data_IF_227228282410
#
_entry.id   IF_227228282410
#
_cell.length_a   1.000
_cell.length_b   1.000
_cell.length_c   1.000
_cell.angle_alpha   90.00
_cell.angle_beta   90.00
_cell.angle_gamma   90.00
#
_symmetry.space_group_name_H-M   'P 1'
#
loop_
_entity.id
_entity.type
_entity.pdbx_description
1 polymer ?
#
# COMPACT_ATOMS: atom_id res chain seq x y z
N UNK A 1 -9.99 14.75 5.25
CA UNK A 1 -9.20 13.59 5.15
C UNK A 1 -7.50 13.86 4.67
N UNK A 2 -6.33 13.19 5.40
CA UNK A 2 -5.23 13.32 5.21
C UNK A 2 -4.52 12.27 4.31
N UNK A 3 -4.15 12.53 3.28
CA UNK A 3 -3.55 11.44 2.03
C UNK A 3 -2.69 10.73 2.81
N UNK A 4 -2.78 9.62 2.09
CA UNK A 4 -1.00 8.47 2.38
C UNK A 4 -0.11 9.32 2.18
N UNK A 5 -0.21 10.02 0.95
CA UNK A 5 1.28 10.85 1.27
C UNK A 5 1.52 11.68 2.37
N UNK A 6 0.66 12.65 2.91
CA UNK A 6 0.78 13.35 4.29
C UNK A 6 1.26 12.43 5.23
N UNK A 7 0.65 11.19 5.47
CA UNK A 7 0.78 10.59 6.34
C UNK A 7 2.71 9.97 6.47
N UNK A 8 2.45 9.10 5.40
CA UNK A 8 3.80 8.99 4.99
C UNK A 8 4.77 9.89 5.54
N UNK A 9 4.84 11.22 5.01
CA UNK A 9 5.61 12.29 5.56
C UNK A 9 5.81 12.57 6.95
N UNK A 10 4.35 12.74 7.45
CA UNK A 10 4.55 12.33 8.83
C UNK A 10 5.31 11.34 9.87
N UNK A 11 5.04 10.23 9.05
CA UNK A 11 5.71 9.24 9.44
C UNK A 11 7.56 9.26 9.14
N UNK A 12 8.13 9.31 8.27
CA UNK A 12 9.53 10.37 7.93
C UNK A 12 9.91 10.99 8.81
N UNK A 13 9.10 11.98 8.93
CA UNK A 13 9.88 13.19 9.87
C UNK A 13 9.56 12.99 11.48
N UNK A 14 8.92 12.15 12.06
CA UNK A 14 8.62 12.04 13.38
C UNK A 14 9.92 10.71 13.49
N UNK A 15 10.28 10.08 12.74
CA UNK A 15 11.05 9.23 12.80
C UNK A 15 12.83 9.53 12.10
N UNK A 16 12.96 11.20 11.93
CA UNK A 16 14.16 11.61 11.33
C UNK A 16 14.40 10.71 10.25
N UNK A 17 13.82 10.12 9.12
CA UNK A 17 14.32 9.28 8.82
C UNK A 17 14.30 9.79 6.67
N UNK A 18 15.20 9.69 6.54
CA UNK A 18 14.91 10.81 4.92
C UNK A 18 14.30 10.12 4.00
N UNK A 19 13.15 10.63 2.78
CA UNK A 19 12.81 10.09 2.14
C UNK A 19 13.68 8.26 1.28
N UNK A 20 13.53 7.83 1.45
CA UNK A 20 14.36 6.36 0.37
C UNK A 20 14.32 6.84 -1.13
N UNK A 21 15.54 6.95 -1.74
CA UNK A 21 15.87 7.55 -2.85
C UNK A 21 15.68 6.22 -3.91
N UNK A 22 14.86 5.26 -3.36
CA UNK A 22 14.74 3.68 -4.37
C UNK A 22 13.44 3.10 -4.07
N UNK A 23 12.97 2.67 -5.07
CA UNK A 23 11.96 1.67 -4.99
C UNK A 23 11.74 0.39 -4.78
N UNK A 24 11.93 -0.10 -3.39
CA UNK A 24 12.17 -1.47 -2.74
C UNK A 24 10.34 -1.99 -2.62
N UNK A 25 10.06 -2.60 -3.82
CA UNK A 25 9.23 -3.38 -4.26
C UNK A 25 9.13 -4.80 -3.16
N UNK A 26 10.45 -5.21 -3.09
CA UNK A 26 10.98 -5.73 -1.93
C UNK A 26 10.70 -5.79 -0.63
N UNK A 27 10.83 -4.56 0.14
CA UNK A 27 10.34 -4.29 1.12
C UNK A 27 8.59 -4.66 1.17
N UNK A 28 7.82 -3.87 0.13
CA UNK A 28 6.16 -4.35 0.47
C UNK A 28 5.93 -6.10 0.16
N UNK A 29 7.19 -6.67 -0.16
CA UNK A 29 6.94 -7.99 -0.10
C UNK A 29 7.11 -8.48 1.23
N UNK A 30 8.25 -8.22 1.60
CA UNK A 30 8.69 -8.06 3.36
C UNK A 30 7.67 -7.91 4.41
N UNK A 31 6.71 -6.92 4.44
CA UNK A 31 6.20 -6.56 5.26
C UNK A 31 4.61 -7.22 4.56
N UNK A 32 4.65 -7.29 3.26
CA UNK A 32 3.32 -8.34 3.55
C UNK A 32 3.40 -9.76 3.81
N UNK A 33 4.57 -10.38 3.95
CA UNK A 33 4.59 -11.63 4.60
C UNK A 33 4.58 -11.79 6.03
N UNK A 34 5.12 -10.41 6.65
CA UNK A 34 5.11 -10.52 8.29
C UNK A 34 3.20 -9.94 8.46
N UNK A 35 2.41 -9.64 7.38
CA UNK A 35 1.00 -9.29 7.63
C UNK A 35 0.25 -10.64 7.51
N UNK A 36 0.62 -11.61 6.48
CA UNK A 36 0.43 -12.75 6.73
C UNK A 36 0.38 -13.58 8.14
N UNK A 37 1.79 -13.24 8.49
CA UNK A 37 1.92 -14.50 9.52
C UNK A 37 1.23 -13.54 10.76
N UNK A 38 0.99 -12.70 11.04
CA UNK A 38 -0.27 -11.74 12.08
C UNK A 38 -1.40 -12.52 11.82
N UNK A 39 -2.16 -12.51 10.36
CA UNK A 39 -3.25 -12.80 10.50
C UNK A 39 -3.63 -14.47 10.32
N UNK A 40 -2.39 -15.35 10.12
CA UNK A 40 -2.71 -16.62 10.13
C UNK A 40 -2.55 -17.37 11.40
N UNK A 41 -2.62 -16.17 12.63
CA UNK A 41 -2.82 -16.95 14.43
C UNK A 41 -4.32 -16.89 14.36
N UNK A 42 -3.93 -18.75 15.08
CA UNK A 42 -5.40 -18.71 15.64
C UNK A 42 -6.12 -17.64 16.68
N UNK A 43 -5.85 -16.43 17.09
CA UNK A 43 -6.76 -15.12 17.46
C UNK A 43 -5.73 -14.00 17.40
N UNK A 44 -5.82 -13.62 16.30
CA UNK A 44 -4.90 -12.54 16.02
C UNK A 44 -5.53 -10.87 16.84
N UNK A 45 -4.64 -10.35 17.20
CA UNK A 45 -4.73 -8.91 17.88
C UNK A 45 -4.97 -8.19 16.28
N UNK A 46 -6.08 -7.58 16.69
CA UNK A 46 -6.47 -6.56 15.85
C UNK A 46 -5.41 -5.31 15.98
N UNK A 47 -4.78 -4.82 16.83
CA UNK A 47 -3.36 -3.76 17.06
C UNK A 47 -2.25 -4.47 16.39
N UNK A 48 -1.88 -5.55 15.85
CA UNK A 48 -0.67 -6.46 15.40
C UNK A 48 -1.43 -6.05 13.96
N UNK A 49 -2.84 -6.50 13.63
CA UNK A 49 -3.01 -6.59 12.20
C UNK A 49 -2.62 -4.79 11.60
N UNK A 50 -3.08 -4.47 12.16
CA UNK A 50 -3.09 -2.82 11.66
C UNK A 50 -1.74 -2.33 11.53
N UNK A 51 -1.22 -2.94 12.55
CA UNK A 51 0.66 -2.70 12.34
C UNK A 51 1.38 -3.15 11.16
N UNK A 52 1.07 -4.39 10.38
CA UNK A 52 1.60 -4.95 9.66
C UNK A 52 0.54 -4.39 8.30
N UNK A 53 -0.21 -4.13 8.22
CA UNK A 53 -1.18 -3.79 7.32
C UNK A 53 -0.45 -2.22 7.09
N UNK A 54 -0.07 -1.16 7.85
CA UNK A 54 0.25 0.40 8.01
C UNK A 54 1.77 0.48 7.61
N UNK A 55 2.42 -1.09 7.36
CA UNK A 55 3.64 -1.06 6.93
C UNK A 55 3.83 -1.35 5.73
N UNK A 56 3.05 -2.44 5.13
CA UNK A 56 2.48 -2.70 3.32
C UNK A 56 2.11 -1.22 2.96
N UNK A 57 1.45 -0.77 3.48
CA UNK A 57 0.81 0.81 2.95
C UNK A 57 2.13 1.68 2.67
N UNK A 58 3.10 1.75 3.78
CA UNK A 58 3.98 2.78 3.88
C UNK A 58 4.82 2.79 2.65
N UNK A 59 5.25 1.16 2.49
CA UNK A 59 6.38 0.14 2.06
C UNK A 59 5.65 0.79 0.31
N UNK A 60 4.31 0.57 0.16
CA UNK A 60 3.74 0.70 -1.23
C UNK A 60 3.77 2.48 -1.34
N UNK A 61 3.73 3.29 -0.45
CA UNK A 61 3.88 4.94 -0.56
C UNK A 61 4.72 5.21 -0.86
N UNK A 62 6.03 4.92 -0.52
CA UNK A 62 7.55 5.07 -0.83
C UNK A 62 7.20 4.52 -2.37
N UNK A 63 7.43 3.07 -2.57
CA UNK A 63 7.66 2.75 -4.48
C UNK A 63 6.37 3.65 -5.45
N UNK A 64 5.59 4.36 -4.83
CA UNK A 64 4.56 4.91 -5.59
C UNK A 64 5.28 6.99 -5.58
N UNK A 65 5.36 6.87 -4.28
CA UNK A 65 6.56 8.35 -4.62
C UNK A 65 7.70 8.34 -5.68
N UNK A 66 8.30 7.09 -5.60
CA UNK A 66 9.61 7.18 -6.33
C UNK A 66 9.21 7.21 -7.69
N UNK A 67 8.82 6.83 -8.57
CA UNK A 67 7.45 6.61 -9.53
C UNK A 67 7.08 7.80 -9.66
N UNK A 68 6.87 8.85 -9.10
CA UNK A 68 5.72 9.91 -9.36
C UNK A 68 4.74 9.75 -9.41
N UNK A 69 4.14 8.67 -8.48
CA UNK A 69 2.56 8.88 -8.26
C UNK A 69 2.10 8.57 -6.82
N UNK A 70 1.07 8.69 -6.45
CA UNK A 70 0.18 8.77 -5.48
C UNK A 70 -0.17 6.88 -4.96
N UNK A 71 -0.62 6.14 -4.05
CA UNK A 71 -1.19 5.05 -3.84
C UNK A 71 -2.44 5.53 -4.42
N UNK A 72 -2.96 6.54 -4.18
CA UNK A 72 -4.63 6.60 -4.25
C UNK A 72 -4.87 6.68 -6.14
N UNK A 73 -3.60 7.39 -6.58
CA UNK A 73 -3.65 7.38 -7.98
C UNK A 73 -3.66 6.02 -8.97
N UNK A 74 -2.96 5.21 -8.19
CA UNK A 74 -2.91 3.82 -8.15
C UNK A 74 -3.88 2.84 -8.32
N UNK A 75 -4.81 3.14 -6.79
CA UNK A 75 -6.05 2.66 -6.56
C UNK A 75 -6.78 3.58 -7.75
N UNK A 76 -6.77 4.49 -8.00
CA UNK A 76 -8.20 4.68 -8.95
C UNK A 76 -7.43 3.92 -10.25
N UNK A 77 -6.37 4.19 -10.81
CA UNK A 77 -5.98 3.54 -12.19
C UNK A 77 -6.55 2.10 -12.17
N UNK A 78 -6.33 1.59 -11.19
CA UNK A 78 -6.62 0.06 -11.40
C UNK A 78 -8.45 -0.02 -10.96
N UNK A 79 -9.56 0.90 -10.24
CA UNK A 79 -10.49 0.80 -10.77
C UNK A 79 -11.18 0.98 -11.55
N UNK A 80 -10.55 2.15 -12.54
CA UNK A 80 -10.99 2.23 -14.00
C UNK A 80 -10.31 1.00 -14.69
N UNK A 81 -9.37 0.58 -14.70
CA UNK A 81 -9.26 -1.09 -15.62
C UNK A 81 -10.75 -2.27 -15.29
N UNK A 82 -10.56 -1.88 -13.79
CA UNK A 82 -11.53 -3.37 -13.51
C UNK A 82 -12.90 -3.41 -13.97
N UNK A 83 -12.86 -1.82 -13.82
CA UNK A 83 -14.83 -1.50 -14.04
C UNK A 83 -14.80 -1.34 -15.71
N UNK A 84 -13.18 -1.19 -16.76
CA UNK A 84 -13.65 -0.79 -17.87
C UNK A 84 -13.23 -2.42 -18.68
N UNK A 85 -13.06 -3.50 -17.88
CA UNK A 85 -12.51 -4.85 -18.15
C UNK A 85 -14.15 -5.37 -17.99
N UNK A 86 -14.83 -5.16 -16.81
CA UNK A 86 -16.35 -5.83 -16.68
C UNK A 86 -17.21 -5.15 -17.86
N UNK A 87 -17.43 -4.06 -17.94
CA UNK A 87 -17.96 -3.53 -19.30
C UNK A 87 -17.85 -4.42 -20.17
N UNK A 88 -16.58 -4.70 -20.71
CA UNK A 88 -15.86 -5.31 -21.62
C UNK A 88 -16.62 -6.88 -22.10
N UNK A 89 -16.33 -7.75 -20.50
CA UNK A 89 -17.40 -8.84 -20.01
C UNK A 89 -18.49 -9.33 -20.39
N UNK A 90 -19.03 -8.21 -19.65
CA UNK A 90 -21.09 -8.20 -19.93
C UNK A 90 -21.56 -7.84 -21.50
N UNK A 91 -20.35 -7.43 -22.50
CA UNK A 91 -21.47 -7.15 -23.58
C UNK A 91 -20.55 -8.58 -24.88
N UNK A 92 -20.09 -9.63 -24.25
CA UNK A 92 -20.39 -11.03 -24.72
C UNK A 92 -21.12 -11.46 -24.56
N UNK A 93 -21.92 -11.57 -25.84
CA UNK A 93 -23.25 -12.60 -25.85
C UNK A 93 -22.54 -14.38 -25.43
#
# INVERSE_FOLDING_TARGET
>A
MSSILALLDLYLMERGIPMPSGASARKVAEESIELVEVCSRSDPDRKAIMHELADVVLAAAVVAHHHGFTVEEAIRAKCELDTGREARRSVRP
#
